data_IF_435931191954
#
_entry.id   IF_435931191954
#
_cell.length_a   1.000
_cell.length_b   1.000
_cell.length_c   1.000
_cell.angle_alpha   90.00
_cell.angle_beta   90.00
_cell.angle_gamma   90.00
#
_symmetry.space_group_name_H-M   'P 1'
#
loop_
_entity.id
_entity.type
_entity.pdbx_description
1 polymer ?
#
# COMPACT_ATOMS: atom_id res chain seq x y z
N UNK A 1 23.76 -25.85 -67.73
CA UNK A 1 23.31 -24.85 -67.02
C UNK A 1 22.82 -25.38 -66.32
N UNK A 2 23.33 -25.67 -64.71
CA UNK A 2 22.45 -26.37 -63.68
C UNK A 2 22.43 -24.85 -62.56
N UNK A 3 20.93 -24.48 -62.81
CA UNK A 3 20.89 -23.34 -61.60
C UNK A 3 21.11 -23.88 -60.04
N UNK A 4 21.68 -23.83 -58.95
CA UNK A 4 21.38 -24.43 -57.90
C UNK A 4 21.16 -23.42 -56.85
N UNK A 5 19.58 -23.29 -56.89
CA UNK A 5 19.24 -22.97 -55.56
C UNK A 5 19.20 -23.18 -54.09
N UNK A 6 20.06 -21.81 -53.44
CA UNK A 6 20.80 -22.29 -51.96
C UNK A 6 19.43 -22.10 -51.30
N UNK A 7 18.47 -22.62 -50.51
CA UNK A 7 17.16 -22.38 -49.81
C UNK A 7 18.23 -22.15 -47.74
N UNK A 8 17.97 -20.57 -47.95
CA UNK A 8 18.50 -20.49 -46.57
C UNK A 8 17.46 -20.38 -46.18
N UNK A 9 17.68 -21.17 -45.14
CA UNK A 9 16.44 -21.55 -44.17
C UNK A 9 16.67 -20.11 -42.88
N UNK A 10 15.97 -19.35 -43.08
CA UNK A 10 15.79 -18.26 -41.25
C UNK A 10 15.41 -18.52 -40.15
N UNK A 11 15.99 -19.47 -39.09
CA UNK A 11 15.33 -19.92 -37.79
C UNK A 11 15.25 -18.93 -36.91
N UNK A 12 14.07 -18.08 -37.20
CA UNK A 12 13.54 -17.25 -36.46
C UNK A 12 13.50 -17.27 -35.03
N UNK A 13 14.47 -17.61 -34.22
CA UNK A 13 14.42 -17.22 -32.76
C UNK A 13 13.89 -16.04 -31.68
N UNK A 14 12.64 -16.92 -31.92
CA UNK A 14 11.33 -16.15 -30.77
C UNK A 14 12.13 -16.06 -29.66
N UNK A 15 12.70 -14.89 -29.00
CA UNK A 15 13.26 -14.90 -27.49
C UNK A 15 11.49 -14.29 -26.70
N UNK A 16 10.68 -15.55 -26.51
CA UNK A 16 9.97 -15.29 -24.98
C UNK A 16 10.52 -13.96 -24.33
N UNK A 17 10.45 -13.07 -23.98
CA UNK A 17 10.83 -12.23 -22.92
C UNK A 17 9.77 -12.33 -22.22
N UNK A 18 9.78 -12.87 -20.81
CA UNK A 18 9.07 -12.96 -20.04
C UNK A 18 9.18 -10.82 -19.75
N UNK A 19 8.41 -10.70 -19.67
CA UNK A 19 8.03 -8.81 -19.59
C UNK A 19 6.99 -9.27 -17.78
N UNK A 20 7.72 -9.06 -16.81
CA UNK A 20 7.03 -8.78 -15.59
C UNK A 20 6.16 -7.78 -15.74
N UNK A 21 4.70 -8.43 -15.62
CA UNK A 21 3.74 -7.38 -15.38
C UNK A 21 4.35 -6.31 -14.61
N UNK A 22 4.21 -5.10 -14.79
CA UNK A 22 4.39 -3.74 -13.77
C UNK A 22 3.27 -3.96 -12.58
N UNK A 23 4.08 -3.44 -11.31
CA UNK A 23 3.13 -3.54 -10.56
C UNK A 23 2.05 -2.47 -10.59
N UNK A 24 0.69 -2.71 -10.33
CA UNK A 24 0.02 -1.74 -10.88
C UNK A 24 -0.17 -0.59 -9.10
N UNK A 25 -0.47 0.32 -9.94
CA UNK A 25 -0.51 1.62 -9.07
C UNK A 25 -1.33 1.49 -7.97
N UNK A 26 -0.94 1.43 -6.99
CA UNK A 26 -2.35 1.29 -6.13
C UNK A 26 -2.54 -0.01 -4.87
N UNK A 27 -1.32 -0.73 -5.51
CA UNK A 27 -1.86 -2.06 -4.59
C UNK A 27 0.03 -2.06 -4.06
N UNK A 28 0.51 -1.36 -4.27
CA UNK A 28 2.28 -1.42 -3.11
C UNK A 28 1.96 -0.66 -1.36
N UNK A 29 1.98 -0.63 -0.84
CA UNK A 29 2.33 0.10 0.38
C UNK A 29 3.88 0.38 0.42
N UNK A 30 3.81 1.67 0.44
CA UNK A 30 5.38 2.59 0.35
C UNK A 30 5.91 2.00 1.72
N UNK A 31 7.28 1.76 1.39
CA UNK A 31 8.13 1.62 2.92
C UNK A 31 7.82 2.51 3.50
N UNK A 32 8.09 3.96 3.85
CA UNK A 32 7.58 5.10 4.40
C UNK A 32 6.91 4.70 5.54
N UNK A 33 5.26 4.29 5.09
CA UNK A 33 4.23 3.83 6.19
C UNK A 33 4.34 2.37 6.75
N UNK A 34 5.26 1.75 5.91
CA UNK A 34 5.53 0.05 6.94
C UNK A 34 6.72 0.45 7.89
N UNK A 35 7.83 1.74 7.66
CA UNK A 35 8.80 2.50 8.84
C UNK A 35 7.60 3.04 9.90
N UNK A 36 6.61 4.26 9.47
CA UNK A 36 5.60 4.79 9.90
C UNK A 36 4.94 3.93 10.97
N UNK A 37 4.43 2.96 10.43
CA UNK A 37 3.73 1.68 11.63
C UNK A 37 4.95 0.75 12.51
N UNK A 38 5.93 0.69 12.20
CA UNK A 38 6.98 0.43 13.06
C UNK A 38 7.22 1.19 14.43
N UNK A 39 7.17 2.70 13.79
CA UNK A 39 7.52 3.61 14.62
C UNK A 39 6.06 4.11 15.48
N UNK A 40 5.22 3.11 15.34
CA UNK A 40 4.00 3.43 16.37
C UNK A 40 3.07 4.27 15.92
N UNK A 41 2.57 4.78 14.51
CA UNK A 41 1.63 5.80 13.89
C UNK A 41 0.26 5.00 14.47
N UNK A 42 -0.52 5.69 14.63
CA UNK A 42 -1.88 5.51 14.52
C UNK A 42 -1.99 5.03 13.40
N UNK A 43 -2.73 3.90 13.48
CA UNK A 43 -3.32 2.71 12.12
C UNK A 43 -4.70 3.01 12.26
N UNK A 44 -5.70 3.64 11.14
CA UNK A 44 -7.29 3.98 11.35
C UNK A 44 -7.70 2.86 10.16
N UNK A 45 -8.66 2.10 10.16
CA UNK A 45 -9.36 1.53 9.40
C UNK A 45 -11.16 2.72 8.83
N UNK A 46 -10.72 3.42 7.93
CA UNK A 46 -11.86 4.23 7.34
C UNK A 46 -13.24 3.24 6.84
N UNK A 47 -13.15 2.29 7.24
CA UNK A 47 -14.46 1.32 6.67
C UNK A 47 -15.34 1.79 7.23
N UNK A 48 -16.69 1.10 7.06
CA UNK A 48 -17.35 0.82 8.30
C UNK A 48 -17.23 -0.16 9.29
N UNK A 49 -18.04 0.38 10.83
CA UNK A 49 -18.18 -0.54 11.69
C UNK A 49 -18.18 -2.39 11.61
N UNK A 50 -19.23 -2.05 10.59
CA UNK A 50 -19.45 -4.14 10.07
C UNK A 50 -18.38 -4.65 9.60
N UNK A 51 -17.88 -3.83 8.72
CA UNK A 51 -16.47 -4.47 7.59
C UNK A 51 -15.52 -4.21 8.88
N UNK A 52 -15.29 -3.73 10.06
CA UNK A 52 -14.41 -3.65 11.07
C UNK A 52 -14.08 -5.12 11.88
N UNK A 53 -15.59 -5.12 11.90
CA UNK A 53 -15.93 -6.29 12.89
C UNK A 53 -15.52 -7.51 12.54
N UNK A 54 -15.77 -8.02 11.18
CA UNK A 54 -15.44 -9.31 10.19
C UNK A 54 -14.11 -9.15 10.01
N UNK A 55 -12.97 -8.20 10.54
CA UNK A 55 -11.77 -8.39 10.12
C UNK A 55 -10.42 -7.00 10.15
N UNK A 56 -10.01 -6.54 10.52
CA UNK A 56 -9.16 -5.51 10.59
C UNK A 56 -7.96 -5.85 11.01
N UNK A 57 -6.87 -4.44 10.58
CA UNK A 57 -5.66 -4.75 10.67
C UNK A 57 -5.34 -4.62 12.79
N UNK A 58 -4.39 -5.79 12.70
CA UNK A 58 -4.25 -5.60 14.57
C UNK A 58 -3.14 -4.12 14.84
N UNK A 59 -4.51 -3.88 16.01
CA UNK A 59 -4.02 -2.33 16.47
C UNK A 59 -4.87 -1.22 15.97
N UNK A 60 -5.57 -1.57 14.75
CA UNK A 60 -5.77 -0.46 13.94
C UNK A 60 -7.22 -0.02 14.89
N UNK A 61 -7.91 1.43 14.78
CA UNK A 61 -9.14 1.54 15.47
C UNK A 61 -9.52 1.99 14.40
N UNK A 62 -11.05 2.01 14.63
CA UNK A 62 -12.15 2.70 13.36
C UNK A 62 -12.64 3.65 13.10
N UNK A 63 -12.64 4.72 12.38
CA UNK A 63 -13.17 5.60 12.19
C UNK A 63 -13.71 5.53 10.77
N UNK A 64 -15.00 5.83 10.57
CA UNK A 64 -15.13 6.06 9.23
C UNK A 64 -14.89 7.43 8.35
N UNK A 65 -14.69 7.02 6.59
CA UNK A 65 -13.96 8.19 5.74
C UNK A 65 -14.79 9.61 6.12
N UNK A 66 -16.14 9.21 6.82
CA UNK A 66 -17.09 10.49 6.46
C UNK A 66 -16.81 11.77 7.99
N UNK A 67 -16.26 10.56 8.84
CA UNK A 67 -16.05 11.03 9.99
C UNK A 67 -14.80 11.32 10.56
N UNK A 68 -14.05 11.06 9.77
CA UNK A 68 -12.53 10.32 10.22
C UNK A 68 -12.05 12.08 10.84
N UNK A 69 -12.41 14.04 10.80
CA UNK A 69 -11.96 14.54 11.41
C UNK A 69 -12.21 14.35 12.57
N UNK A 70 -13.85 14.39 12.49
CA UNK A 70 -14.27 14.73 13.97
C UNK A 70 -13.90 13.37 15.50
N UNK A 71 -13.35 11.93 14.62
CA UNK A 71 -13.25 11.28 15.37
C UNK A 71 -11.82 11.37 15.56
N UNK A 72 -11.04 11.40 15.23
CA UNK A 72 -9.40 12.21 15.42
C UNK A 72 -9.23 12.97 16.30
N UNK A 73 -10.23 14.08 16.12
CA UNK A 73 -10.66 15.33 17.05
C UNK A 73 -10.96 14.85 18.36
N UNK A 74 -12.17 14.01 18.69
CA UNK A 74 -12.86 13.64 19.98
C UNK A 74 -11.48 12.73 20.39
N UNK A 75 -10.75 11.91 19.82
CA UNK A 75 -9.54 11.02 20.63
C UNK A 75 -8.49 12.18 20.95
N UNK A 76 -8.26 13.52 20.80
CA UNK A 76 -7.36 14.40 21.08
C UNK A 76 -5.85 13.88 20.28
N UNK A 77 -5.57 13.22 18.99
CA UNK A 77 -5.19 13.41 17.88
C UNK A 77 -4.77 15.11 17.11
N UNK A 78 -3.61 15.19 17.42
CA UNK A 78 -2.85 16.47 16.86
C UNK A 78 -2.13 16.30 15.58
N UNK A 79 -2.47 17.15 14.86
CA UNK A 79 -2.33 17.39 13.30
C UNK A 79 -0.65 16.81 12.93
N UNK A 80 0.44 16.86 14.07
CA UNK A 80 1.92 16.61 13.78
C UNK A 80 1.84 15.15 13.92
N UNK A 81 0.76 14.24 14.61
CA UNK A 81 0.57 12.86 14.81
C UNK A 81 0.90 12.02 13.06
N UNK A 82 1.45 10.64 13.64
CA UNK A 82 1.60 10.18 12.43
C UNK A 82 0.01 9.37 12.00
N UNK A 83 -0.25 9.87 10.69
CA UNK A 83 -1.55 8.53 10.75
C UNK A 83 -1.68 7.25 9.92
N UNK A 84 -1.83 6.29 9.74
CA UNK A 84 -1.89 5.64 8.91
C UNK A 84 -3.44 5.39 8.53
N UNK A 85 -3.82 5.89 7.05
CA UNK A 85 -5.34 5.38 6.56
C UNK A 85 -5.59 4.21 5.81
N UNK A 86 -6.30 3.21 5.76
CA UNK A 86 -6.94 2.02 4.76
C UNK A 86 -8.04 1.71 5.10
N UNK A 87 -8.41 1.24 3.62
CA UNK A 87 -9.55 1.15 3.74
C UNK A 87 -9.30 -0.55 3.45
N UNK A 88 -10.64 -0.85 1.82
CA UNK A 88 -10.89 -2.44 1.48
C UNK A 88 -9.83 -1.73 0.33
N UNK A 89 -9.59 -0.76 -0.55
CA UNK A 89 -9.10 -0.77 -2.39
C UNK A 89 -7.81 0.32 -2.11
N UNK A 90 -8.39 1.53 -0.91
CA UNK A 90 -7.26 2.95 -0.92
C UNK A 90 -8.36 3.70 -1.17
N UNK A 91 -9.43 3.70 -1.97
CA UNK A 91 -10.45 4.89 -2.29
C UNK A 91 -10.55 5.75 -1.08
N UNK A 92 -11.39 4.91 -0.27
CA UNK A 92 -11.94 5.87 1.06
C UNK A 92 -10.81 6.55 1.92
N UNK A 93 -9.74 6.05 2.39
CA UNK A 93 -9.02 5.82 2.75
C UNK A 93 -7.85 7.28 1.83
N UNK A 94 -7.73 7.49 0.65
CA UNK A 94 -7.21 7.87 0.16
C UNK A 94 -7.63 9.86 0.01
N UNK A 95 -9.16 9.56 -0.09
CA UNK A 95 -10.44 10.52 0.88
C UNK A 95 -10.27 11.25 1.95
N UNK A 96 -10.07 10.02 3.04
CA UNK A 96 -9.77 10.76 4.29
C UNK A 96 -8.41 11.26 4.47
N UNK A 97 -7.13 10.89 3.69
CA UNK A 97 -5.93 11.80 3.43
C UNK A 97 -6.18 12.91 3.15
N UNK A 98 -6.84 12.92 2.12
CA UNK A 98 -6.82 14.36 1.42
C UNK A 98 -7.92 15.81 2.38
N UNK A 99 -8.89 15.19 3.37
CA UNK A 99 -9.08 15.76 4.06
C UNK A 99 -8.23 16.18 5.22
N UNK A 100 -8.04 14.90 5.84
CA UNK A 100 -6.62 15.10 6.55
C UNK A 100 -5.42 16.56 6.21
N UNK A 101 -4.77 16.04 5.27
CA UNK A 101 -3.81 17.15 5.24
C UNK A 101 -4.71 18.40 4.70
N UNK A 102 -6.08 18.71 4.38
CA UNK A 102 -6.39 20.07 3.99
C UNK A 102 -6.40 20.31 5.68
N UNK A 103 -6.55 20.02 6.46
CA UNK A 103 -7.02 20.28 8.04
C UNK A 103 -5.44 20.18 8.43
N UNK A 104 -4.18 20.23 8.00
CA UNK A 104 -3.11 20.36 8.67
C UNK A 104 -2.25 19.05 9.37
N UNK A 105 -3.00 17.98 8.80
CA UNK A 105 -2.62 16.75 9.51
C UNK A 105 -1.52 16.28 8.51
N UNK A 106 -0.55 16.48 8.33
CA UNK A 106 0.93 16.34 7.26
C UNK A 106 1.10 15.04 6.94
N UNK A 107 1.22 14.39 8.43
CA UNK A 107 1.68 13.05 8.23
C UNK A 107 0.77 12.17 8.32
N UNK A 108 -1.04 12.40 7.54
CA UNK A 108 -1.67 11.48 7.22
C UNK A 108 -1.08 11.14 5.78
N UNK A 109 -0.99 9.51 5.77
CA UNK A 109 -0.71 8.55 4.51
C UNK A 109 -1.95 7.74 4.48
N UNK A 110 -2.15 7.55 2.83
CA UNK A 110 -3.26 6.07 2.35
C UNK A 110 -2.00 5.00 2.37
N UNK A 111 -2.37 4.28 3.54
CA UNK A 111 -2.02 2.70 3.21
C UNK A 111 -2.93 1.82 2.11
N UNK A 112 -3.74 2.25 1.14
CA UNK A 112 -4.21 1.33 0.40
C UNK A 112 -5.37 0.35 0.96
N UNK A 113 -5.31 -0.38 0.65
CA UNK A 113 -6.55 -2.06 0.92
C UNK A 113 -5.76 -2.73 1.86
N UNK A 114 -6.60 -3.12 3.15
CA UNK A 114 -6.49 -4.00 3.92
C UNK A 114 -5.31 -5.30 3.66
N UNK A 115 -5.81 -5.96 2.71
CA UNK A 115 -5.32 -7.03 2.14
C UNK A 115 -3.49 -6.56 1.22
N UNK A 116 -3.27 -5.70 1.08
CA UNK A 116 -2.27 -4.99 0.43
C UNK A 116 -1.05 -4.91 2.02
N UNK A 117 -1.79 -3.71 2.79
CA UNK A 117 -1.04 -3.87 4.48
C UNK A 117 -0.52 -4.63 4.69
N UNK A 118 -1.77 -5.83 5.07
CA UNK A 118 -0.99 -7.25 5.98
C UNK A 118 -0.01 -7.91 5.07
N UNK A 119 0.05 -8.07 4.11
CA UNK A 119 0.85 -8.52 2.73
C UNK A 119 1.93 -8.28 2.69
N UNK A 120 2.43 -6.12 2.81
CA UNK A 120 3.41 -5.95 2.50
C UNK A 120 3.83 -6.04 4.25
N UNK A 121 3.40 -5.60 5.52
CA UNK A 121 3.80 -5.28 6.54
C UNK A 121 4.28 -7.08 7.29
N UNK A 122 3.39 -8.51 6.55
CA UNK A 122 4.53 -9.73 6.97
C UNK A 122 5.59 -10.25 5.94
N UNK A 123 5.62 -8.85 4.74
CA UNK A 123 6.85 -9.42 4.01
C UNK A 123 7.64 -8.84 4.78
N UNK A 124 7.68 -7.82 5.23
CA UNK A 124 8.97 -6.52 6.11
C UNK A 124 9.28 -7.37 7.36
N UNK A 125 8.07 -8.27 8.19
CA UNK A 125 8.62 -9.13 9.44
C UNK A 125 9.29 -9.80 8.94
N UNK A 126 9.11 -10.92 8.05
CA UNK A 126 9.97 -11.73 7.45
C UNK A 126 11.37 -11.48 6.77
N UNK A 127 11.59 -10.40 6.44
CA UNK A 127 12.97 -10.27 6.13
C UNK A 127 14.44 -9.99 7.66
N UNK A 128 15.44 -10.80 7.12
CA UNK A 128 16.64 -10.63 8.33
C UNK A 128 16.94 -9.64 8.43
N UNK A 129 17.02 -9.25 9.65
CA UNK A 129 17.59 -8.01 10.76
C UNK A 129 19.08 -7.90 9.92
N UNK A 130 19.70 -8.59 9.34
CA UNK A 130 20.69 -7.92 8.26
C UNK A 130 20.51 -6.96 7.04
N UNK A 131 19.35 -6.77 6.76
CA UNK A 131 18.83 -5.93 5.82
C UNK A 131 18.33 -4.56 6.08
N UNK A 132 17.92 -4.14 7.43
CA UNK A 132 17.18 -3.39 7.78
C UNK A 132 18.74 -2.28 8.58
N UNK A 133 19.74 -2.34 8.38
CA UNK A 133 21.20 -1.77 8.89
C UNK A 133 21.81 -1.31 7.70
N UNK A 134 21.55 -1.03 6.50
CA UNK A 134 22.53 -0.69 5.10
C UNK A 134 21.24 0.19 4.55
N UNK A 135 20.38 1.04 5.16
CA UNK A 135 19.72 2.08 4.39
C UNK A 135 19.69 2.80 5.13
#
# INVERSE_FOLDING_TARGET
>A
MKLTATLFAFATMVTLACHGAPAEPGKTVSPEILVAIESQALIVDVRTPEEFADGHYPGAINIPHKTILDGLTQLGVTADTAVILYCRSGNRSGQAEQVLQEKGFTEARNAGGLEALLSATAQQAARPTSARSSE
#
